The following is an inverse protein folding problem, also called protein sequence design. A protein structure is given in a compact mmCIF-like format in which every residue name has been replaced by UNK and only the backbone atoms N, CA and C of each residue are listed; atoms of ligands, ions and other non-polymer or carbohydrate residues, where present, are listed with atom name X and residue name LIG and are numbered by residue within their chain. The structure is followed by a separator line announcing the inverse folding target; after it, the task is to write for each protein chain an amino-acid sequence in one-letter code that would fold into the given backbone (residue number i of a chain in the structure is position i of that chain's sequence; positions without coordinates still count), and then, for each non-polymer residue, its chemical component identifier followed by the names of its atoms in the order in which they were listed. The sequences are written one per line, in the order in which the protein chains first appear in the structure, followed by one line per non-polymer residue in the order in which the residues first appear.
data_IF_551373595269
#
_entry.id   IF_551373595269
#
_cell.length_a   1.000
_cell.length_b   1.000
_cell.length_c   1.000
_cell.angle_alpha   90.00
_cell.angle_beta   90.00
_cell.angle_gamma   90.00
#
_symmetry.space_group_name_H-M   'P 1'
#
loop_
_entity.id
_entity.type
_entity.pdbx_description
1 polymer ?
#
# COMPACT_ATOMS: atom_id res chain seq x y z
N UNK A 1 9.44 -41.33 7.02
CA UNK A 1 8.15 -41.10 7.38
C UNK A 1 8.78 -39.05 6.76
N UNK A 2 8.01 -39.01 5.43
CA UNK A 2 8.54 -37.30 5.19
C UNK A 2 7.40 -36.98 5.62
N UNK A 3 6.50 -35.80 6.24
CA UNK A 3 5.52 -34.87 7.06
C UNK A 3 5.89 -33.66 5.38
N UNK A 4 4.98 -34.08 4.75
CA UNK A 4 4.64 -32.88 4.02
C UNK A 4 4.20 -32.05 4.88
N UNK A 5 4.89 -30.23 4.61
CA UNK A 5 4.23 -29.52 5.28
C UNK A 5 3.20 -28.78 4.34
N UNK A 6 2.01 -28.94 4.43
CA UNK A 6 0.92 -28.24 3.32
C UNK A 6 0.85 -26.69 3.44
N UNK A 7 0.23 -26.13 2.12
CA UNK A 7 0.47 -24.88 2.13
C UNK A 7 -0.51 -24.14 2.68
N UNK A 8 -1.43 -24.64 3.47
CA UNK A 8 -2.45 -24.29 4.54
C UNK A 8 -2.37 -23.64 5.93
N UNK A 9 -0.94 -23.42 6.54
CA UNK A 9 -0.06 -23.03 7.61
C UNK A 9 0.46 -21.63 6.99
N UNK A 10 0.71 -20.76 5.75
CA UNK A 10 0.90 -19.53 5.55
C UNK A 10 -0.38 -18.79 5.02
N UNK A 11 -0.90 -17.94 6.16
CA UNK A 11 -1.32 -16.78 5.64
C UNK A 11 -1.13 -16.15 4.72
N UNK A 12 -0.96 -16.74 3.51
CA UNK A 12 -0.83 -15.93 2.35
C UNK A 12 -1.93 -14.71 1.94
N UNK A 13 -2.20 -13.74 2.64
CA UNK A 13 -3.34 -12.57 2.56
C UNK A 13 -3.02 -12.04 1.15
N UNK A 14 -3.38 -12.67 0.18
CA UNK A 14 -3.31 -11.74 -1.47
C UNK A 14 -3.87 -10.57 -1.25
N UNK A 15 -3.96 -9.78 -0.77
CA UNK A 15 -3.97 -8.06 -1.08
C UNK A 15 -3.96 -7.24 -0.03
N UNK A 16 -2.50 -6.89 -0.08
CA UNK A 16 -2.18 -5.36 0.44
C UNK A 16 -1.90 -5.05 -0.88
N UNK A 17 -2.55 -3.71 -1.22
CA UNK A 17 -2.11 -2.81 -2.31
C UNK A 17 -1.22 -2.39 -1.62
N UNK A 18 0.21 -2.20 -1.90
CA UNK A 18 0.93 -1.42 -1.66
C UNK A 18 1.52 -0.06 -3.00
N UNK A 19 0.42 1.09 -2.57
CA UNK A 19 0.72 2.37 -3.73
C UNK A 19 1.89 3.11 -2.68
N UNK A 20 2.68 2.87 -3.20
CA UNK A 20 4.08 3.65 -2.62
C UNK A 20 4.67 4.15 -4.08
N UNK A 21 4.37 5.88 -4.10
CA UNK A 21 4.49 6.54 -5.20
C UNK A 21 6.04 7.82 -4.81
N UNK A 22 7.13 7.02 -5.66
CA UNK A 22 7.92 7.82 -6.39
C UNK A 22 7.63 7.61 -8.25
N UNK A 23 8.23 8.17 -9.01
CA UNK A 23 6.95 8.83 -9.90
C UNK A 23 6.95 7.69 -11.21
N UNK A 24 5.96 6.72 -10.95
CA UNK A 24 5.69 5.86 -11.99
C UNK A 24 4.46 5.28 -11.34
N UNK A 25 2.87 5.95 -12.03
CA UNK A 25 1.59 5.01 -12.81
C UNK A 25 0.98 3.80 -11.44
N UNK A 26 -0.41 4.18 -11.36
CA UNK A 26 -1.61 4.02 -11.34
C UNK A 26 -1.93 2.42 -11.01
N UNK A 27 -3.10 2.26 -10.38
CA UNK A 27 -4.10 1.59 -9.67
C UNK A 27 -4.26 0.38 -10.65
N UNK A 28 -4.99 -1.23 -10.10
CA UNK A 28 -5.58 -2.04 -10.82
C UNK A 28 -6.20 -2.72 -9.93
N UNK A 29 -8.04 -2.87 -9.71
CA UNK A 29 -8.69 -3.61 -8.70
C UNK A 29 -8.93 -4.77 -8.44
N UNK A 30 -9.17 -5.92 -7.55
CA UNK A 30 -9.55 -6.71 -7.02
C UNK A 30 -10.06 -6.80 -5.62
N UNK A 31 -11.51 -7.39 -5.59
CA UNK A 31 -12.73 -7.90 -4.84
C UNK A 31 -12.08 -9.37 -4.03
N UNK A 32 -12.40 -9.28 -2.45
CA UNK A 32 -11.73 -10.79 -1.68
C UNK A 32 -12.66 -12.15 -2.78
N UNK A 33 -12.35 -12.74 -2.92
CA UNK A 33 -13.01 -14.04 -3.40
C UNK A 33 -13.03 -15.15 -2.33
N UNK A 34 -14.61 -15.56 -1.95
CA UNK A 34 -14.20 -16.37 -0.33
C UNK A 34 -13.95 -18.04 -0.75
N UNK A 35 -12.74 -18.28 -1.56
CA UNK A 35 -12.67 -19.90 -1.87
C UNK A 35 -11.04 -20.06 -1.91
N UNK A 36 -10.32 -21.07 -1.26
CA UNK A 36 -9.46 -21.41 -0.99
C UNK A 36 -8.33 -21.86 -2.14
N UNK A 37 -6.91 -21.79 -1.47
CA UNK A 37 -6.08 -22.14 -2.44
C UNK A 37 -5.77 -22.85 -3.52
N UNK A 38 -6.59 -23.71 -3.90
CA UNK A 38 -6.71 -24.65 -4.92
C UNK A 38 -7.10 -24.44 -6.02
N UNK A 39 -7.89 -22.65 -7.04
CA UNK A 39 -8.57 -22.21 -7.81
C UNK A 39 -7.41 -21.11 -8.25
N UNK A 40 -6.49 -20.59 -7.66
CA UNK A 40 -5.86 -19.68 -8.03
C UNK A 40 -4.71 -19.29 -9.27
N UNK A 41 -4.50 -21.26 -10.13
CA UNK A 41 -3.47 -21.23 -11.35
C UNK A 41 -4.14 -20.11 -12.26
N UNK A 42 -5.54 -20.36 -12.60
CA UNK A 42 -6.11 -20.11 -13.89
C UNK A 42 -6.14 -18.00 -13.51
N UNK A 43 -6.75 -17.81 -12.90
CA UNK A 43 -6.43 -16.12 -12.77
C UNK A 43 -5.29 -15.61 -12.98
N UNK A 44 -4.15 -15.88 -12.28
CA UNK A 44 -2.89 -15.11 -12.72
C UNK A 44 -2.52 -15.13 -13.45
N UNK A 45 -2.19 -16.36 -14.58
CA UNK A 45 -1.78 -16.47 -15.68
C UNK A 45 -2.59 -15.80 -17.32
N UNK A 46 -3.72 -15.77 -16.31
CA UNK A 46 -4.39 -15.03 -17.69
C UNK A 46 -4.70 -13.78 -17.49
N UNK A 47 -4.46 -13.41 -16.42
CA UNK A 47 -4.63 -12.01 -15.86
C UNK A 47 -3.71 -10.46 -16.34
N UNK A 48 -2.23 -11.39 -16.12
CA UNK A 48 -1.35 -10.97 -16.51
C UNK A 48 -1.12 -10.53 -17.79
N UNK A 49 -1.75 -11.13 -18.77
CA UNK A 49 -1.74 -10.59 -20.06
C UNK A 49 -2.76 -9.38 -20.99
N UNK A 50 -3.74 -8.65 -19.89
CA UNK A 50 -5.04 -8.52 -20.14
C UNK A 50 -4.41 -6.81 -19.68
N UNK A 51 -3.07 -7.02 -18.07
CA UNK A 51 -3.12 -5.85 -17.83
C UNK A 51 -1.45 -5.04 -18.68
N UNK A 52 -1.13 -5.74 -19.73
CA UNK A 52 0.20 -5.49 -20.56
C UNK A 52 -0.15 -3.39 -21.24
N UNK A 53 -0.95 -2.90 -20.68
CA UNK A 53 -0.84 -1.39 -21.19
C UNK A 53 -0.26 -0.18 -20.22
N UNK A 54 -0.20 -0.80 -18.98
CA UNK A 54 0.31 0.31 -17.67
C UNK A 54 1.65 -0.55 -16.99
N UNK A 55 2.26 0.35 -16.37
CA UNK A 55 3.55 -0.15 -15.36
C UNK A 55 3.29 -0.23 -14.17
N UNK A 56 2.31 -0.67 -13.41
CA UNK A 56 1.60 -1.18 -12.60
C UNK A 56 2.72 -2.17 -11.81
N UNK A 57 3.02 -2.26 -10.93
CA UNK A 57 3.65 -3.88 -9.84
C UNK A 57 2.57 -4.68 -9.38
N UNK A 58 2.75 -5.69 -8.81
CA UNK A 58 2.05 -6.68 -8.78
C UNK A 58 2.83 -7.51 -7.46
N UNK A 59 2.12 -6.99 -6.27
CA UNK A 59 2.75 -8.05 -4.38
C UNK A 59 2.23 -8.76 -4.06
N UNK A 60 2.48 -9.27 -3.78
CA UNK A 60 2.17 -10.44 -2.82
C UNK A 60 2.42 -9.73 -1.34
N UNK A 61 1.49 -9.66 -0.62
CA UNK A 61 1.56 -9.51 0.89
C UNK A 61 1.85 -10.75 1.75
N UNK A 62 2.73 -11.50 2.52
CA UNK A 62 3.03 -12.29 3.19
C UNK A 62 2.10 -11.98 4.54
N UNK A 63 1.61 -13.30 5.49
CA UNK A 63 1.09 -12.55 6.70
C UNK A 63 -0.15 -11.83 6.95
N UNK A 64 0.09 -11.14 8.10
CA UNK A 64 -1.12 -10.31 8.51
C UNK A 64 -1.83 -10.40 9.63
N UNK A 65 -2.95 -9.65 10.29
CA UNK A 65 -3.18 -10.00 11.91
C UNK A 65 -3.66 -11.39 12.00
N UNK A 66 -3.38 -11.92 13.03
CA UNK A 66 -3.78 -13.30 13.76
C UNK A 66 -2.90 -14.28 12.99
N UNK A 67 -1.46 -14.24 12.32
CA UNK A 67 -0.58 -14.73 12.20
C UNK A 67 0.08 -14.65 13.13
N UNK A 68 1.06 -16.24 12.92
CA UNK A 68 2.59 -16.16 14.32
C UNK A 68 3.31 -16.83 13.93
N UNK A 69 4.10 -16.65 12.87
CA UNK A 69 5.09 -17.09 11.59
C UNK A 69 6.39 -17.18 12.56
N UNK A 70 6.88 -16.64 13.66
CA UNK A 70 8.00 -17.13 14.13
C UNK A 70 7.98 -18.28 14.99
N UNK A 71 6.97 -19.33 14.84
CA UNK A 71 7.09 -20.51 15.52
C UNK A 71 7.94 -21.12 14.44
N UNK A 72 8.15 -20.92 12.66
CA UNK A 72 8.51 -21.76 11.87
C UNK A 72 9.87 -20.84 11.28
N UNK A 73 10.57 -22.06 11.04
CA UNK A 73 12.13 -21.91 10.13
C UNK A 73 12.06 -20.55 9.16
N UNK A 74 12.82 -19.48 9.89
CA UNK A 74 12.49 -18.89 8.60
C UNK A 74 13.23 -18.93 7.17
N UNK A 75 14.36 -19.34 6.70
CA UNK A 75 14.41 -19.77 6.03
C UNK A 75 13.98 -20.46 5.20
N UNK A 76 12.55 -21.64 5.73
CA UNK A 76 11.85 -22.32 4.68
C UNK A 76 10.89 -21.30 4.71
N UNK A 77 10.40 -20.80 5.61
CA UNK A 77 9.48 -19.54 4.93
C UNK A 77 10.03 -18.83 3.93
N UNK A 78 10.56 -18.17 4.17
CA UNK A 78 11.28 -17.37 2.76
C UNK A 78 11.46 -18.19 1.41
N UNK A 79 11.65 -18.99 1.33
CA UNK A 79 11.94 -19.71 0.54
C UNK A 79 10.34 -20.38 -0.54
N UNK A 80 9.64 -20.22 0.55
CA UNK A 80 8.18 -20.68 -0.04
C UNK A 80 7.80 -19.43 -0.32
N UNK A 81 7.66 -17.94 0.25
CA UNK A 81 7.45 -16.96 -0.07
C UNK A 81 7.86 -16.45 -1.89
N UNK A 82 9.43 -16.73 -1.57
CA UNK A 82 9.92 -16.05 -2.78
C UNK A 82 9.83 -17.62 -4.00
N UNK A 83 9.48 -19.01 -3.74
CA UNK A 83 9.13 -19.71 -4.95
C UNK A 83 7.64 -19.21 -5.51
N UNK A 84 6.85 -18.15 -4.46
CA UNK A 84 5.37 -17.99 -5.08
C UNK A 84 5.67 -16.65 -5.67
N UNK A 85 6.09 -15.85 -5.33
CA UNK A 85 6.69 -14.84 -6.22
C UNK A 85 7.36 -14.96 -7.68
N UNK A 86 8.08 -16.14 -7.63
CA UNK A 86 8.50 -16.42 -9.26
C UNK A 86 7.77 -17.23 -10.12
N UNK A 87 7.13 -18.47 -9.14
CA UNK A 87 5.55 -18.77 -9.88
C UNK A 87 4.30 -17.91 -10.62
N UNK A 88 4.22 -17.00 -9.75
CA UNK A 88 3.25 -16.29 -10.22
C UNK A 88 3.81 -14.87 -10.86
N UNK A 89 4.90 -14.97 -11.21
CA UNK A 89 5.86 -13.46 -11.73
C UNK A 89 5.56 -12.25 -11.21
N UNK A 90 5.43 -11.98 -10.28
CA UNK A 90 4.86 -11.19 -9.18
C UNK A 90 6.31 -10.07 -9.10
N UNK A 91 6.08 -8.95 -9.05
CA UNK A 91 6.94 -7.75 -9.31
C UNK A 91 7.95 -7.65 -7.21
N UNK A 92 7.09 -8.06 -6.39
CA UNK A 92 7.66 -7.86 -4.98
C UNK A 92 6.88 -8.46 -4.18
N UNK A 93 7.63 -8.78 -3.31
CA UNK A 93 7.21 -8.80 -1.68
C UNK A 93 7.03 -8.43 -0.59
N UNK A 94 6.06 -8.32 -0.31
CA UNK A 94 5.65 -6.92 1.25
C UNK A 94 5.73 -8.34 2.34
N UNK A 95 6.23 -7.89 3.11
CA UNK A 95 5.60 -8.75 4.77
C UNK A 95 5.09 -7.78 6.21
N UNK A 96 4.23 -8.79 5.82
CA UNK A 96 2.73 -7.80 6.77
C UNK A 96 3.10 -8.71 8.36
N UNK A 97 4.18 -8.04 8.86
CA UNK A 97 4.08 -9.57 10.16
C UNK A 97 3.94 -8.66 11.58
N UNK A 98 2.97 -9.62 12.03
CA UNK A 98 1.79 -8.88 13.10
C UNK A 98 1.75 -10.27 13.97
N UNK A 99 3.37 -11.11 14.41
CA UNK A 99 3.41 -11.35 15.58
C UNK A 99 4.13 -10.73 16.49
N UNK A 100 3.04 -10.12 17.51
CA UNK A 100 3.03 -8.93 18.54
C UNK A 100 3.73 -9.77 19.63
N UNK A 101 3.69 -10.83 20.22
CA UNK A 101 4.23 -11.65 21.71
C UNK A 101 5.46 -11.71 21.15
N UNK A 102 5.76 -12.23 20.12
CA UNK A 102 7.46 -12.60 19.60
C UNK A 102 8.03 -11.33 19.57
N UNK A 103 7.51 -10.15 18.98
CA UNK A 103 8.35 -8.64 19.39
C UNK A 103 8.46 -8.17 20.38
N UNK A 104 7.48 -8.17 21.31
CA UNK A 104 7.11 -6.93 21.78
C UNK A 104 7.51 -7.34 23.39
N UNK A 105 7.24 -8.87 23.30
CA UNK A 105 7.98 -9.36 24.72
C UNK A 105 8.88 -10.35 24.84
N UNK A 106 9.21 -11.14 23.68
CA UNK A 106 10.35 -12.30 23.58
C UNK A 106 11.63 -11.82 22.47
N UNK A 107 11.20 -10.53 21.91
CA UNK A 107 12.50 -10.13 21.01
C UNK A 107 12.69 -10.98 20.05
N UNK A 108 12.41 -12.45 20.06
CA UNK A 108 12.73 -13.10 19.01
C UNK A 108 11.99 -12.72 17.50
N UNK A 109 11.33 -12.04 17.17
CA UNK A 109 11.11 -11.56 15.82
C UNK A 109 12.41 -10.55 15.27
N UNK A 110 12.96 -10.11 15.70
CA UNK A 110 14.14 -9.65 15.27
C UNK A 110 15.39 -10.72 14.31
N UNK A 111 15.69 -11.44 15.54
CA UNK A 111 16.46 -12.74 14.11
C UNK A 111 15.75 -13.23 13.59
N UNK A 112 14.37 -13.73 13.55
CA UNK A 112 13.78 -14.09 12.82
C UNK A 112 13.31 -13.53 11.23
N UNK A 113 12.94 -12.17 11.48
CA UNK A 113 12.72 -11.68 10.55
C UNK A 113 14.18 -11.18 9.14
N UNK A 114 15.46 -10.60 10.20
CA UNK A 114 16.86 -10.74 9.78
C UNK A 114 16.87 -11.73 8.79
N UNK A 115 16.66 -13.18 9.36
CA UNK A 115 16.96 -14.29 8.81
C UNK A 115 16.00 -14.06 7.51
N UNK A 116 14.57 -14.21 7.81
CA UNK A 116 13.30 -14.16 6.65
C UNK A 116 13.82 -13.29 5.50
N UNK A 117 14.51 -12.11 5.93
CA UNK A 117 14.72 -11.10 5.01
C UNK A 117 15.64 -11.56 4.35
N UNK A 118 17.34 -11.67 4.75
CA UNK A 118 18.25 -11.99 4.33
C UNK A 118 17.62 -13.41 2.78
N UNK A 119 17.21 -14.18 3.36
CA UNK A 119 16.87 -15.48 2.30
C UNK A 119 15.69 -15.03 0.95
N UNK A 120 15.07 -14.03 1.50
CA UNK A 120 14.41 -13.58 0.69
C UNK A 120 15.17 -12.68 -0.58
N UNK A 121 15.91 -11.81 0.30
CA UNK A 121 16.64 -11.42 -0.97
C UNK A 121 17.44 -11.67 -1.60
N UNK A 122 18.30 -12.98 -1.16
CA UNK A 122 18.95 -14.04 -2.43
C UNK A 122 18.86 -14.73 -3.29
N UNK A 123 17.29 -15.06 -2.71
CA UNK A 123 16.30 -15.38 -3.82
C UNK A 123 15.38 -14.61 -4.64
N UNK A 124 15.62 -13.15 -4.44
CA UNK A 124 14.73 -12.01 -4.96
C UNK A 124 15.60 -10.73 -4.98
N UNK A 125 16.64 -10.76 -5.51
CA UNK A 125 17.55 -9.83 -6.10
C UNK A 125 17.22 -8.48 -6.02
N UNK A 126 17.49 -7.63 -5.08
CA UNK A 126 17.64 -5.86 -4.83
C UNK A 126 18.11 -5.31 -6.49
N UNK A 127 16.61 -4.57 -6.96
CA UNK A 127 16.71 -4.35 -8.52
C UNK A 127 16.28 -5.10 -9.25
N UNK A 128 15.84 -6.38 -9.08
CA UNK A 128 14.93 -7.53 -9.73
C UNK A 128 13.75 -6.90 -9.49
N UNK A 129 13.86 -7.41 -7.84
CA UNK A 129 12.16 -7.45 -7.47
C UNK A 129 12.36 -6.29 -6.08
N UNK A 130 11.01 -5.66 -5.61
CA UNK A 130 10.92 -5.45 -4.57
C UNK A 130 10.95 -5.75 -3.17
N UNK A 131 10.91 -5.79 -2.16
CA UNK A 131 10.70 -5.92 -0.58
C UNK A 131 10.66 -5.38 0.33
N UNK A 132 9.49 -5.27 0.84
CA UNK A 132 9.18 -4.00 1.88
C UNK A 132 8.26 -4.85 3.08
N UNK A 133 8.15 -4.08 4.00
CA UNK A 133 7.94 -4.65 5.49
C UNK A 133 6.37 -4.07 5.36
N UNK A 134 5.56 -4.37 6.42
CA UNK A 134 4.54 -3.13 6.97
C UNK A 134 4.25 -3.37 8.28
N UNK A 135 5.14 -2.82 9.08
CA UNK A 135 5.58 -2.67 10.77
C UNK A 135 4.33 -1.67 10.83
N UNK A 136 3.53 -2.03 12.32
CA UNK A 136 3.00 -0.91 12.75
C UNK A 136 4.14 0.21 13.57
N UNK A 137 3.61 0.83 13.53
CA UNK A 137 4.14 2.88 13.83
C UNK A 137 5.17 2.42 15.51
N UNK A 138 4.35 2.21 16.49
CA UNK A 138 5.24 1.96 17.83
C UNK A 138 6.19 0.83 17.34
N UNK A 139 6.39 -0.05 17.05
CA UNK A 139 7.25 -0.83 16.96
C UNK A 139 8.86 -0.27 16.70
N UNK A 140 9.07 0.53 16.07
CA UNK A 140 9.92 1.96 15.78
C UNK A 140 10.14 2.64 17.29
N UNK A 141 9.85 2.55 18.35
CA UNK A 141 9.76 3.67 19.36
C UNK A 141 11.12 3.19 20.08
N UNK A 142 12.08 4.09 20.34
CA UNK A 142 13.50 3.40 21.07
C UNK A 142 13.57 2.90 22.45
N UNK A 143 13.86 1.85 22.48
CA UNK A 143 14.51 1.72 23.95
C UNK A 143 13.01 0.64 24.26
N UNK A 144 11.80 0.99 23.96
CA UNK A 144 10.47 0.31 24.13
C UNK A 144 10.23 -0.84 24.47
N UNK A 145 11.09 -1.75 23.08
CA UNK A 145 11.05 -2.98 22.70
C UNK A 145 12.55 -4.06 22.93
N UNK A 146 12.19 -5.19 23.36
CA UNK A 146 13.14 -5.68 23.54
C UNK A 146 13.68 -6.00 21.83
N UNK A 147 15.17 -5.47 22.34
CA UNK A 147 16.65 -5.64 20.95
C UNK A 147 16.05 -4.32 20.13
N UNK A 148 15.38 -3.46 20.35
CA UNK A 148 14.79 -2.10 20.11
C UNK A 148 13.85 -2.07 18.90
N UNK A 149 12.53 -3.19 18.61
CA UNK A 149 12.02 -3.97 17.70
C UNK A 149 11.95 -3.86 16.31
N UNK A 150 11.32 -2.69 15.65
CA UNK A 150 11.80 -2.66 14.23
C UNK A 150 13.21 -1.76 13.53
N UNK A 151 13.24 -0.98 14.84
CA UNK A 151 14.68 0.07 15.07
C UNK A 151 15.95 -1.34 15.05
N UNK A 152 16.03 -2.54 15.37
CA UNK A 152 16.95 -3.52 15.82
C UNK A 152 16.35 -4.36 14.43
N UNK A 153 15.68 -3.75 13.83
CA UNK A 153 15.18 -5.02 12.14
C UNK A 153 16.13 -4.75 11.02
N UNK A 154 15.75 -2.62 11.19
CA UNK A 154 16.29 -1.81 10.61
C UNK A 154 18.13 -1.62 10.64
N UNK A 155 18.46 -1.79 11.68
CA UNK A 155 19.78 -1.63 12.11
C UNK A 155 20.29 -3.46 11.60
N UNK A 156 19.77 -4.57 11.91
CA UNK A 156 20.29 -5.56 10.83
C UNK A 156 20.49 -6.07 9.76
N UNK A 157 19.19 -5.41 9.07
CA UNK A 157 19.25 -5.82 7.33
C UNK A 157 18.06 -5.14 6.99
N UNK A 158 18.20 -3.45 7.40
CA UNK A 158 17.19 -2.03 6.84
C UNK A 158 17.79 -1.89 5.54
N UNK A 159 19.20 -2.09 5.38
CA UNK A 159 19.67 -1.98 3.64
C UNK A 159 19.26 -3.08 3.09
N UNK A 160 18.98 -4.09 3.30
CA UNK A 160 17.87 -5.07 2.09
C UNK A 160 16.89 -5.21 2.11
N UNK A 161 15.89 -3.88 2.65
CA UNK A 161 14.32 -3.89 2.74
C UNK A 161 14.70 -2.52 1.84
N UNK A 162 13.50 -2.32 0.92
CA UNK A 162 13.19 -1.31 -0.10
C UNK A 162 12.53 -0.15 0.69
N UNK A 163 11.58 -0.20 1.37
CA UNK A 163 11.18 1.14 2.59
C UNK A 163 9.76 -0.27 3.36
N UNK A 164 9.32 0.39 4.10
CA UNK A 164 8.59 0.20 5.45
C UNK A 164 6.82 0.92 5.26
N UNK A 165 5.96 -0.08 4.63
CA UNK A 165 4.38 0.57 5.00
C UNK A 165 3.98 0.91 5.89
N UNK A 166 4.47 1.79 6.72
CA UNK A 166 4.15 2.11 8.34
C UNK A 166 2.90 2.13 8.48
N UNK A 167 2.57 1.45 9.30
CA UNK A 167 0.79 1.65 9.91
C UNK A 167 0.43 2.27 10.92
N UNK A 168 0.40 3.39 10.88
CA UNK A 168 -0.53 4.63 11.40
C UNK A 168 -1.66 4.41 11.73
N UNK A 169 -2.13 3.14 11.84
CA UNK A 169 -3.55 2.82 12.47
C UNK A 169 -3.51 1.73 13.13
N UNK A 170 -4.73 1.40 14.17
CA UNK A 170 -5.07 0.07 15.13
C UNK A 170 -3.87 0.22 16.30
N UNK A 171 -3.61 1.40 16.60
CA UNK A 171 -2.85 1.52 18.12
C UNK A 171 -3.30 2.49 18.91
N UNK A 172 -4.70 3.17 19.45
CA UNK A 172 -5.37 3.67 20.16
C UNK A 172 -6.14 4.72 19.49
N UNK A 173 -7.19 5.14 20.14
CA UNK A 173 -8.53 6.09 19.36
C UNK A 173 -8.00 7.51 19.51
N UNK A 174 -6.83 8.37 20.15
CA UNK A 174 -5.99 9.26 19.78
C UNK A 174 -4.43 8.85 19.13
N UNK A 175 -4.42 8.13 18.37
CA UNK A 175 -2.78 7.79 17.81
C UNK A 175 -2.85 8.11 16.87
N UNK A 176 -2.13 9.36 16.02
CA UNK A 176 -2.22 9.06 14.28
C UNK A 176 -3.27 10.02 13.73
N UNK A 177 -3.90 10.26 14.47
CA UNK A 177 -5.16 11.07 14.54
C UNK A 177 -5.17 12.38 13.66
N UNK A 178 -4.13 13.24 14.08
CA UNK A 178 -4.40 14.90 13.39
C UNK A 178 -2.13 14.39 12.57
N UNK A 179 -2.38 15.63 11.60
CA UNK A 179 -1.24 15.85 10.77
C UNK A 179 0.12 15.75 12.18
N UNK A 180 -0.11 16.59 13.32
CA UNK A 180 1.38 17.12 14.29
C UNK A 180 1.38 15.36 14.92
N UNK A 181 0.03 14.58 15.21
CA UNK A 181 0.65 13.11 15.67
C UNK A 181 0.91 11.96 14.80
N UNK A 182 0.68 12.48 13.67
CA UNK A 182 1.16 11.56 12.81
C UNK A 182 2.68 11.59 12.24
N UNK A 183 3.16 12.79 12.00
CA UNK A 183 4.26 13.47 11.80
C UNK A 183 5.21 14.01 12.36
N UNK A 184 5.36 14.85 13.75
CA UNK A 184 6.41 14.92 14.17
C UNK A 184 6.29 15.14 15.83
N UNK A 185 5.11 14.74 16.28
CA UNK A 185 5.10 14.29 17.71
C UNK A 185 3.80 13.37 17.94
N UNK A 186 4.23 12.00 18.41
CA UNK A 186 3.52 10.76 18.97
C UNK A 186 3.33 10.76 20.56
N UNK A 187 2.91 10.34 20.77
CA UNK A 187 2.05 10.62 22.20
C UNK A 187 3.54 9.67 23.28
N UNK A 188 3.48 10.05 24.59
CA UNK A 188 3.78 8.85 25.56
C UNK A 188 3.65 7.66 25.74
N UNK A 189 2.43 7.12 25.09
CA UNK A 189 2.24 5.71 24.85
C UNK A 189 3.25 4.93 24.05
N UNK A 190 3.45 5.61 23.06
CA UNK A 190 4.21 5.24 21.86
C UNK A 190 5.42 6.11 21.31
N UNK A 191 6.49 6.50 22.59
CA UNK A 191 7.35 7.50 21.85
C UNK A 191 8.27 7.17 20.66
N UNK A 192 8.30 8.40 20.64
CA UNK A 192 9.28 8.73 19.09
C UNK A 192 8.62 8.16 17.93
N UNK A 193 7.81 7.60 17.88
CA UNK A 193 6.76 6.70 16.98
C UNK A 193 6.36 7.48 15.78
N UNK A 194 6.21 8.78 15.65
CA UNK A 194 5.59 9.95 14.57
C UNK A 194 6.62 9.65 13.25
N UNK A 195 6.40 10.10 12.14
CA UNK A 195 7.26 10.07 10.78
C UNK A 195 8.35 10.46 10.97
N UNK A 196 8.42 11.65 11.52
CA UNK A 196 9.64 12.33 11.58
C UNK A 196 10.95 12.21 12.70
N UNK A 197 10.18 11.40 13.71
CA UNK A 197 10.91 10.94 14.88
C UNK A 197 11.50 9.11 14.91
N UNK A 198 10.43 8.59 14.08
CA UNK A 198 11.66 7.35 13.48
C UNK A 198 12.37 7.56 12.25
N UNK A 199 12.29 8.61 11.36
CA UNK A 199 13.41 9.22 10.77
C UNK A 199 14.64 9.58 11.57
N UNK A 200 14.26 10.54 12.86
CA UNK A 200 15.49 11.09 13.19
C UNK A 200 16.25 9.69 14.26
N UNK A 201 15.59 8.70 14.90
CA UNK A 201 16.11 7.61 14.81
C UNK A 201 16.60 6.09 14.45
N UNK A 202 16.91 7.17 13.30
CA UNK A 202 18.10 6.43 12.09
C UNK A 202 17.34 5.63 10.67
N UNK A 203 16.15 5.39 10.37
CA UNK A 203 15.35 5.06 9.46
C UNK A 203 15.53 5.86 8.40
N UNK A 204 15.85 5.75 6.90
CA UNK A 204 15.93 7.27 6.46
C UNK A 204 14.51 7.39 5.85
N UNK A 205 14.24 8.73 5.98
CA UNK A 205 13.20 9.46 5.30
C UNK A 205 12.23 8.55 3.98
N UNK A 206 13.27 8.78 2.95
CA UNK A 206 12.54 8.22 1.98
C UNK A 206 12.38 6.27 1.85
N UNK A 207 12.32 5.40 2.87
CA UNK A 207 11.83 4.58 3.52
C UNK A 207 10.49 4.58 4.41
N UNK A 208 10.32 5.57 4.71
CA UNK A 208 8.63 5.81 5.52
C UNK A 208 7.46 6.02 5.01
N UNK A 209 7.14 5.43 4.48
CA UNK A 209 5.76 5.34 4.12
C UNK A 209 4.61 5.34 4.79
N UNK A 210 3.92 6.21 4.79
CA UNK A 210 2.37 6.34 5.74
C UNK A 210 1.48 6.08 5.28
N UNK A 211 1.50 4.57 5.98
CA UNK A 211 -0.10 3.99 5.89
C UNK A 211 -1.09 4.20 6.70
N UNK A 212 -2.27 4.32 6.15
CA UNK A 212 -3.83 4.85 6.84
C UNK A 212 -4.70 3.75 6.63
N UNK A 213 -5.92 3.58 7.50
CA UNK A 213 -7.06 3.29 6.86
C UNK A 213 -7.68 4.04 5.85
N UNK A 214 -8.46 3.59 4.34
CA UNK A 214 -8.77 4.15 3.46
C UNK A 214 -10.12 4.70 4.18
N UNK A 215 -11.00 4.11 4.59
CA UNK A 215 -12.02 4.71 5.14
C UNK A 215 -11.71 4.46 6.91
N UNK A 216 -13.10 4.94 7.72
CA UNK A 216 -12.88 4.57 9.10
C UNK A 216 -13.49 3.38 9.32
N UNK A 217 -13.93 2.67 8.54
CA UNK A 217 -14.29 1.38 9.00
C UNK A 217 -13.27 0.28 8.09
N UNK A 218 -12.01 0.61 7.87
CA UNK A 218 -10.93 -0.08 7.32
C UNK A 218 -10.21 -0.90 8.83
N UNK A 219 -9.85 0.46 9.58
CA UNK A 219 -8.96 0.08 10.69
C UNK A 219 -9.89 0.23 12.16
N UNK A 220 -9.51 -0.23 13.24
CA UNK A 220 -9.74 -0.08 14.40
C UNK A 220 -9.76 1.50 15.07
N UNK A 221 -9.09 1.85 14.44
CA UNK A 221 -8.38 3.42 15.25
C UNK A 221 -7.52 3.64 14.14
N UNK A 222 -7.48 5.08 14.42
CA UNK A 222 -6.10 6.01 13.66
C UNK A 222 -6.88 6.46 12.06
N UNK A 223 -8.44 6.77 11.79
CA UNK A 223 -8.77 7.12 10.54
C UNK A 223 -8.25 8.81 10.78
N UNK A 224 -7.58 9.14 9.23
CA UNK A 224 -7.52 10.49 8.44
C UNK A 224 -8.61 10.47 7.74
N UNK A 225 -9.52 11.50 7.43
CA UNK A 225 -10.14 11.42 5.80
C UNK A 225 -9.14 11.95 4.57
N UNK A 226 -9.46 11.51 3.57
CA UNK A 226 -8.92 11.81 2.54
C UNK A 226 -7.66 13.39 2.50
N UNK A 227 -8.87 14.53 2.38
CA UNK A 227 -8.65 15.74 2.49
C UNK A 227 -7.57 15.92 3.40
N UNK A 228 -8.30 16.01 4.60
CA UNK A 228 -6.81 16.18 5.61
C UNK A 228 -5.36 15.15 5.84
N UNK A 229 -5.55 13.73 5.21
CA UNK A 229 -4.29 13.56 5.00
C UNK A 229 -3.90 14.22 3.74
N UNK A 230 -4.30 14.74 2.56
CA UNK A 230 -3.60 15.20 1.82
C UNK A 230 -2.74 16.22 2.07
N UNK A 231 -3.28 16.98 3.42
CA UNK A 231 -2.65 18.49 4.29
C UNK A 231 -1.74 17.54 4.98
N UNK A 232 -1.70 16.83 5.55
CA UNK A 232 -0.54 16.29 6.28
C UNK A 232 0.68 15.59 5.17
N UNK A 233 0.20 15.12 3.98
CA UNK A 233 1.05 14.37 3.13
C UNK A 233 1.84 15.78 2.19
N UNK A 234 1.27 17.10 2.07
CA UNK A 234 2.01 18.03 1.54
C UNK A 234 2.50 18.80 2.46
N UNK A 235 2.45 19.01 4.11
CA UNK A 235 3.43 18.90 5.25
C UNK A 235 4.44 17.96 5.32
N UNK A 236 4.61 16.97 5.24
CA UNK A 236 5.10 16.25 5.18
C UNK A 236 6.54 16.44 3.93
N UNK A 237 6.06 16.63 2.90
CA UNK A 237 6.82 16.66 1.52
C UNK A 237 7.54 18.19 1.72
N UNK A 238 6.89 19.55 2.20
CA UNK A 238 7.67 20.45 2.45
C UNK A 238 8.70 20.37 3.16
N UNK A 239 8.80 19.39 4.10
CA UNK A 239 9.88 18.96 5.28
C UNK A 239 10.66 18.12 4.52
N UNK A 240 10.32 17.60 3.32
CA UNK A 240 11.51 16.87 3.17
C UNK A 240 11.47 15.43 2.47
N UNK A 241 10.28 14.88 3.06
CA UNK A 241 9.63 13.74 3.15
C UNK A 241 8.95 13.21 1.28
N UNK A 242 9.18 12.27 1.04
CA UNK A 242 9.02 11.77 -0.08
C UNK A 242 8.92 9.75 -0.72
N UNK A 243 8.34 9.53 0.38
CA UNK A 243 8.44 7.95 0.47
C UNK A 243 7.15 7.26 -0.06
N UNK A 244 6.08 8.15 -0.50
CA UNK A 244 4.29 7.80 -0.37
C UNK A 244 3.61 7.62 0.55
N UNK A 245 2.35 6.79 0.44
CA UNK A 245 1.42 6.59 1.13
C UNK A 245 0.73 5.30 0.88
N UNK A 246 0.65 4.39 1.90
CA UNK A 246 -0.27 2.78 1.82
C UNK A 246 -1.39 3.50 2.61
N UNK A 247 -2.87 2.32 1.92
CA UNK A 247 -3.80 2.34 2.33
C UNK A 247 -4.29 0.85 2.39
N UNK A 248 -4.73 0.59 3.55
CA UNK A 248 -5.27 -0.40 4.29
C UNK A 248 -6.93 -0.36 4.01
N UNK A 249 -7.78 -0.62 3.09
CA UNK A 249 -7.94 -1.56 2.02
C UNK A 249 -8.67 -0.91 0.82
N UNK A 250 -8.21 -1.64 -0.12
CA UNK A 250 -8.78 -1.91 -1.67
C UNK A 250 -9.90 -2.79 -1.24
N UNK A 251 -11.11 -2.54 -1.89
CA UNK A 251 -11.38 -1.62 -2.77
C UNK A 251 -11.54 0.03 -2.44
N UNK A 252 -11.69 0.10 -0.90
CA UNK A 252 -12.21 1.29 -0.44
C UNK A 252 -10.99 2.08 -0.41
N UNK A 253 -9.82 2.15 -0.53
CA UNK A 253 -8.89 2.73 -1.41
C UNK A 253 -9.00 3.02 -2.53
N UNK A 254 -9.88 3.43 -3.60
CA UNK A 254 -9.64 2.96 -5.22
C UNK A 254 -9.00 4.79 -5.31
N UNK A 255 -9.11 4.75 -6.93
CA UNK A 255 -8.70 6.30 -7.44
C UNK A 255 -9.06 7.36 -7.30
N UNK A 256 -10.48 7.89 -6.96
CA UNK A 256 -10.54 8.94 -6.00
C UNK A 256 -9.74 8.88 -4.92
N UNK A 257 -9.41 8.00 -3.94
CA UNK A 257 -9.15 8.59 -2.66
C UNK A 257 -6.86 8.68 -3.14
N UNK A 258 -7.06 8.00 -3.70
CA UNK A 258 -5.41 8.10 -4.00
C UNK A 258 -5.10 9.37 -4.83
N UNK A 259 -6.42 9.95 -5.36
CA UNK A 259 -6.26 11.47 -6.10
C UNK A 259 -6.25 12.48 -5.14
N UNK A 260 -7.14 12.13 -4.29
CA UNK A 260 -7.02 13.28 -3.39
C UNK A 260 -6.18 13.21 -2.35
N UNK A 261 -5.50 12.16 -1.74
CA UNK A 261 -4.63 12.36 -1.01
C UNK A 261 -3.21 12.44 -1.77
N UNK A 262 -3.09 12.62 -2.91
CA UNK A 262 -2.30 13.00 -3.86
C UNK A 262 -1.69 14.43 -4.01
N UNK A 263 -3.67 14.98 -3.61
CA UNK A 263 -3.74 16.62 -4.45
C UNK A 263 -2.75 17.61 -4.12
N UNK A 264 -2.14 17.57 -2.64
CA UNK A 264 -1.36 18.75 -2.23
C UNK A 264 -0.11 17.94 -2.46
N UNK A 265 0.87 17.33 -3.13
CA UNK A 265 2.09 16.47 -3.07
C UNK A 265 2.24 16.19 -4.41
N UNK A 266 1.60 15.17 -4.99
CA UNK A 266 2.25 15.66 -6.38
C UNK A 266 0.45 15.19 -7.28
N UNK A 267 0.09 16.40 -7.69
CA UNK A 267 -1.26 16.47 -8.75
C UNK A 267 -0.64 15.61 -9.72
N UNK A 268 -2.33 14.63 -10.16
CA UNK A 268 -1.88 14.26 -11.75
C UNK A 268 -3.09 15.63 -12.35
N UNK A 269 -1.97 15.62 -13.42
CA UNK A 269 -2.37 17.00 -14.45
C UNK A 269 -2.37 18.30 -13.92
N UNK A 270 -1.03 18.72 -13.76
CA UNK A 270 -0.32 19.86 -13.74
C UNK A 270 0.64 20.13 -14.57
N UNK A 271 -0.05 20.24 -15.83
CA UNK A 271 0.93 20.91 -17.35
C UNK A 271 0.09 22.22 -17.32
N UNK A 272 -0.11 23.51 -16.91
CA UNK A 272 -0.68 24.39 -17.37
C UNK A 272 -1.00 25.22 -16.00
N UNK A 273 -0.11 26.49 -16.26
CA UNK A 273 -0.54 27.58 -15.17
C UNK A 273 -1.12 28.24 -15.14
N UNK A 274 -2.61 28.37 -14.46
CA UNK A 274 -3.86 29.06 -14.36
C UNK A 274 -3.17 30.42 -14.11
N UNK A 275 -3.19 31.42 -15.48
CA UNK A 275 -3.60 33.06 -15.56
C UNK A 275 -4.44 33.28 -15.26
N UNK A 276 -5.07 33.66 -14.06
CA UNK A 276 -5.94 35.07 -13.58
C UNK A 276 -6.17 35.63 -14.98
N UNK A 277 -7.13 35.82 -15.32
CA UNK A 277 -7.73 36.96 -16.41
C UNK A 277 -8.95 37.56 -15.79
N UNK A 278 -8.61 38.65 -15.47
CA UNK A 278 -9.70 39.94 -14.67
C UNK A 278 -10.40 39.64 -15.87
N UNK A 279 -12.36 39.43 -15.27
CA UNK A 279 -13.22 40.21 -16.09
C UNK A 279 -13.14 41.69 -16.19
N UNK A 280 -13.23 42.35 -17.27
CA UNK A 280 -13.66 43.23 -17.44
C UNK A 280 -14.97 43.43 -18.67
N UNK A 281 -15.89 43.93 -17.95
CA UNK A 281 -17.47 43.55 -18.82
C UNK A 281 -17.16 44.60 -19.95
N UNK A 282 -18.04 44.10 -21.15
CA UNK A 282 -18.20 45.44 -22.10
C UNK A 282 -19.64 44.68 -22.91
N UNK A 283 -20.43 45.41 -23.35
CA UNK A 283 -22.28 45.47 -24.03
C UNK A 283 -22.18 45.42 -24.85
N UNK A 284 -22.87 44.74 -25.91
CA UNK A 284 -24.08 44.65 -27.13
C UNK A 284 -23.19 44.60 -28.41
N UNK A 285 -23.91 43.71 -28.90
CA UNK A 285 -25.37 43.80 -29.66
C UNK A 285 -25.85 42.26 -30.20
N UNK A 286 -27.05 42.40 -30.44
CA UNK A 286 -27.72 41.07 -31.07
C UNK A 286 -28.08 41.03 -32.54
N UNK A 287 -27.48 40.21 -33.77
CA UNK A 287 -28.29 40.49 -34.71
C UNK A 287 -28.58 38.43 -35.26
N UNK A 288 -29.16 38.21 -35.99
CA UNK A 288 -30.22 36.72 -36.48
C UNK A 288 -29.34 36.23 -37.43
N UNK A 289 -29.61 34.61 -37.02
CA UNK A 289 -29.99 33.55 -38.44
C UNK A 289 -29.22 33.76 -39.72
N UNK A 290 -28.68 32.72 -39.68
CA UNK A 290 -28.97 31.59 -41.24
C UNK A 290 -27.75 30.51 -40.99
N UNK A 291 -28.86 29.46 -41.50
CA UNK A 291 -28.34 28.10 -41.53
C UNK A 291 -27.65 27.93 -43.02
N UNK A 292 -26.57 26.86 -42.26
CA UNK A 292 -25.84 25.90 -43.88
C UNK A 292 -25.21 24.76 -42.93
N UNK A 293 -25.38 23.73 -43.42
CA UNK A 293 -24.93 21.84 -42.56
C UNK A 293 -23.62 21.71 -43.81
N UNK A 294 -22.61 21.66 -42.68
CA UNK A 294 -21.78 20.57 -43.57
C UNK A 294 -21.51 19.47 -42.67
N UNK A 295 -21.27 18.11 -43.00
CA UNK A 295 -21.17 16.56 -42.69
C UNK A 295 -20.00 16.79 -41.89
N UNK A 296 -20.58 15.42 -40.77
CA UNK A 296 -20.83 14.20 -41.13
C UNK A 296 -19.45 13.17 -40.62
N UNK A 297 -19.53 12.77 -39.44
CA UNK A 297 -18.16 11.30 -39.37
C UNK A 297 -19.49 10.76 -37.45
N UNK A 298 -19.37 9.67 -37.97
CA UNK A 298 -20.42 8.38 -37.48
C UNK A 298 -19.45 7.58 -36.29
N UNK A 299 -20.24 7.76 -34.84
CA UNK A 299 -19.52 6.72 -33.92
C UNK A 299 -21.12 5.45 -33.92
N UNK A 300 -19.90 4.71 -34.88
CA UNK A 300 -21.19 3.23 -34.91
C UNK A 300 -20.59 2.54 -34.68
N UNK A 301 -21.03 1.72 -33.04
CA UNK A 301 -19.83 0.80 -32.30
C UNK A 301 -20.52 -0.03 -31.24
N UNK A 302 -21.74 1.02 -30.59
CA UNK A 302 -21.81 0.61 -28.51
C UNK A 302 -23.38 0.22 -29.16
N UNK A 303 -23.50 -1.28 -28.92
CA UNK A 303 -24.66 -2.04 -28.50
C UNK A 303 -25.39 -1.57 -27.30
N UNK A 304 -26.62 -1.54 -26.89
CA UNK A 304 -27.38 -0.84 -25.79
C UNK A 304 -26.87 -2.48 -24.79
N UNK A 305 -26.36 -2.61 -23.46
CA UNK A 305 -26.89 -3.70 -23.03
C UNK A 305 -28.42 -3.67 -22.80
N UNK A 306 -28.40 -5.49 -22.76
CA UNK A 306 -29.81 -5.50 -22.37
C UNK A 306 -29.75 -6.75 -20.92
N UNK A 307 -30.32 -6.65 -19.94
CA UNK A 307 -30.47 -7.03 -19.07
C UNK A 307 -31.55 -8.37 -19.32
N UNK A 308 -31.59 -9.73 -19.52
CA UNK A 308 -31.79 -10.68 -19.44
C UNK A 308 -31.12 -11.95 -19.30
N UNK A 309 -30.59 -12.53 -18.05
CA UNK A 309 -30.39 -13.80 -18.02
C UNK A 309 -30.11 -13.87 -16.39
N UNK A 310 -31.35 -14.62 -15.94
CA UNK A 310 -31.66 -15.01 -14.59
C UNK A 310 -30.77 -16.18 -14.90
N UNK A 311 -29.46 -16.77 -14.17
CA UNK A 311 -29.23 -18.11 -13.72
C UNK A 311 -29.24 -18.26 -12.18
N UNK A 312 -29.43 -19.74 -11.89
CA UNK A 312 -30.71 -20.43 -11.01
C UNK A 312 -29.58 -20.98 -10.11
N UNK A 313 -30.24 -20.95 -8.84
CA UNK A 313 -29.41 -21.57 -7.63
C UNK A 313 -29.16 -22.85 -7.51
N UNK A 314 -27.98 -23.15 -7.18
CA UNK A 314 -27.28 -24.43 -7.32
C UNK A 314 -26.74 -25.07 -5.85
N UNK A 315 -27.36 -26.03 -4.92
CA UNK A 315 -27.19 -26.78 -4.05
C UNK A 315 -25.27 -26.95 -3.31
#
# INVERSE_FOLDING_TARGET
MRRHIGISDLDLTTCLYHLSWAPRFLEVPFSRHPQGPTQWPGLASSRVSSLSSLSSLFIVSAFGSGSSPTSQDPTTVANHIANYVKTYSLDAVDIDYEDDPALESAGTAIAWLSTLTTVLRQQLPQGQYILTHAPVAPWFSPGLWPRNGYLGVHAAVGNLIDWYNVQFYNQGASEYVTCAGLLTASSSVWPESALFQIAANGVPLNKLVIGKGATGADATNGYIDPATLAGCVAQAKSQGWSAGVMEWQYPNGGSAWIEEVRAGSWPVGGGGGTTTTSTTTKTTSTSTTSTSTVSGGSCSGITAWSSSLAYPAGS
#
